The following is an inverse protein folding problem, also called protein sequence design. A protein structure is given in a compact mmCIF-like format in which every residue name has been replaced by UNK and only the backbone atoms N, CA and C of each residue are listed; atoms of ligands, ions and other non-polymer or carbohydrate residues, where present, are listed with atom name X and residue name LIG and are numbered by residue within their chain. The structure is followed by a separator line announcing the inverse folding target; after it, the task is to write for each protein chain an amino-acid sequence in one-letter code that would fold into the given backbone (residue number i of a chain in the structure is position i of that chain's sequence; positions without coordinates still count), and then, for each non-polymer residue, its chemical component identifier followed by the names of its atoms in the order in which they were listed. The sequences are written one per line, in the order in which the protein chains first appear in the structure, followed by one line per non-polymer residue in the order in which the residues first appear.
data_IF_000384062608
#
_entry.id   IF_000384062608
#
_cell.length_a   1.000
_cell.length_b   1.000
_cell.length_c   1.000
_cell.angle_alpha   90.00
_cell.angle_beta   90.00
_cell.angle_gamma   90.00
#
_symmetry.space_group_name_H-M   'P 1'
#
loop_
_entity.id
_entity.type
_entity.pdbx_description
1 polymer ?
#
# COMPACT_ATOMS: atom_id res chain seq x y z
N UNK A 1 73.65 20.82 0.03
CA UNK A 1 72.64 20.11 -1.12
C UNK A 1 71.78 19.62 -0.32
N UNK A 2 70.54 19.93 -0.55
CA UNK A 2 69.07 19.52 0.10
C UNK A 2 69.17 17.95 -0.65
N UNK A 3 69.17 17.21 0.81
CA UNK A 3 68.66 15.51 0.03
C UNK A 3 67.86 15.10 -0.60
N UNK A 4 68.06 15.10 -2.20
CA UNK A 4 66.53 14.84 -2.97
C UNK A 4 65.72 13.71 -2.45
N UNK A 5 66.57 12.42 -2.00
CA UNK A 5 66.38 10.95 -1.06
C UNK A 5 65.51 11.79 0.25
N UNK A 6 65.67 12.51 0.87
CA UNK A 6 65.18 12.64 2.14
C UNK A 6 63.28 13.67 1.91
N UNK A 7 63.71 14.42 0.75
CA UNK A 7 62.23 15.07 0.49
C UNK A 7 61.25 14.21 -0.26
N UNK A 8 61.66 13.54 -1.35
CA UNK A 8 61.11 12.20 -1.67
C UNK A 8 60.51 11.12 -0.77
N UNK A 9 61.48 11.07 0.35
CA UNK A 9 60.93 9.79 1.37
C UNK A 9 59.55 10.72 2.14
N UNK A 10 59.93 11.88 2.55
CA UNK A 10 58.76 12.66 3.61
C UNK A 10 57.77 12.79 2.17
N UNK A 11 57.74 13.14 0.76
CA UNK A 11 56.65 13.33 0.23
C UNK A 11 55.97 12.10 0.31
N UNK A 12 56.62 10.82 0.21
CA UNK A 12 55.84 9.51 -0.12
C UNK A 12 55.47 9.13 1.00
N UNK A 13 55.70 9.63 2.08
CA UNK A 13 54.93 9.43 3.59
C UNK A 13 54.08 10.13 3.71
N UNK A 14 53.93 11.63 3.44
CA UNK A 14 52.93 12.32 3.33
C UNK A 14 51.69 12.15 2.54
N UNK A 15 52.04 11.61 1.34
CA UNK A 15 50.64 10.81 0.38
C UNK A 15 50.37 9.06 0.50
N UNK A 16 50.92 8.65 1.71
CA UNK A 16 50.70 7.16 2.19
C UNK A 16 49.66 7.60 3.05
N UNK A 17 49.95 8.91 4.08
CA UNK A 17 49.14 9.47 5.19
C UNK A 17 47.98 9.73 4.41
N UNK A 18 47.58 10.71 2.96
CA UNK A 18 46.77 10.89 2.53
C UNK A 18 45.89 10.56 2.07
N UNK A 19 46.62 9.41 1.44
CA UNK A 19 45.75 8.00 1.03
C UNK A 19 44.83 7.51 2.04
N UNK A 20 45.27 6.96 2.87
CA UNK A 20 44.65 6.25 3.61
C UNK A 20 43.67 7.14 4.50
N UNK A 21 43.46 8.50 5.30
CA UNK A 21 43.03 9.56 4.80
C UNK A 21 41.75 9.46 4.64
N UNK A 22 41.89 9.56 2.82
CA UNK A 22 41.14 9.90 1.90
C UNK A 22 40.47 8.62 1.99
N UNK A 23 40.94 7.32 2.49
CA UNK A 23 39.84 6.51 1.84
C UNK A 23 39.33 6.36 3.41
N UNK A 24 39.43 6.53 4.86
CA UNK A 24 38.57 6.93 6.00
C UNK A 24 37.77 7.62 5.83
N UNK A 25 37.97 8.54 5.12
CA UNK A 25 37.05 9.64 4.99
C UNK A 25 35.60 9.35 3.76
N UNK A 26 35.94 8.50 2.33
CA UNK A 26 35.21 8.12 1.78
C UNK A 26 34.32 6.89 2.41
N UNK A 27 34.82 6.59 3.49
CA UNK A 27 34.04 5.09 4.39
C UNK A 27 33.27 5.79 4.94
N UNK A 28 33.84 7.30 5.86
CA UNK A 28 32.69 7.86 6.57
C UNK A 28 31.48 8.66 5.97
N UNK A 29 32.10 8.91 4.78
CA UNK A 29 31.16 9.89 3.58
C UNK A 29 29.73 8.63 3.52
N UNK A 30 30.29 7.63 2.98
CA UNK A 30 29.28 6.13 2.42
C UNK A 30 28.20 5.64 3.70
N UNK A 31 28.94 5.94 4.78
CA UNK A 31 28.24 5.51 5.94
C UNK A 31 27.32 6.51 6.39
N UNK A 32 27.45 7.74 6.29
CA UNK A 32 26.75 9.20 6.71
C UNK A 32 25.71 8.92 5.49
N UNK A 33 25.77 8.81 4.01
CA UNK A 33 25.22 8.72 3.38
C UNK A 33 23.77 7.70 3.68
N UNK A 34 24.57 6.52 3.63
CA UNK A 34 23.74 5.63 4.26
C UNK A 34 22.82 5.34 4.81
N UNK A 35 23.02 6.39 6.24
CA UNK A 35 22.47 6.79 7.60
C UNK A 35 20.98 7.77 6.82
N UNK A 36 21.46 8.98 5.72
CA UNK A 36 20.71 9.96 5.38
C UNK A 36 19.57 9.26 4.32
N UNK A 37 19.34 8.33 3.40
CA UNK A 37 18.64 7.81 2.76
C UNK A 37 17.65 6.62 3.53
N UNK A 38 18.34 5.92 4.59
CA UNK A 38 17.73 5.65 5.65
C UNK A 38 16.91 5.90 6.28
N UNK A 39 16.79 7.81 6.91
CA UNK A 39 16.04 8.44 7.44
C UNK A 39 15.02 8.91 6.52
N UNK A 40 15.75 9.21 5.30
CA UNK A 40 14.74 9.92 4.50
C UNK A 40 13.64 9.12 4.02
N UNK A 41 13.69 7.78 3.63
CA UNK A 41 13.20 6.46 3.40
C UNK A 41 12.23 6.11 4.63
N UNK A 42 12.74 6.16 5.96
CA UNK A 42 11.84 6.12 6.99
C UNK A 42 10.72 7.22 6.77
N UNK A 43 11.23 7.99 6.77
CA UNK A 43 9.94 9.68 6.78
C UNK A 43 9.16 9.86 5.71
N UNK A 44 9.61 9.20 4.86
CA UNK A 44 8.91 9.14 3.47
C UNK A 44 7.84 7.78 3.51
N UNK A 45 8.37 6.95 4.15
CA UNK A 45 7.19 5.73 4.45
C UNK A 45 6.09 5.85 5.91
N UNK A 46 7.10 6.78 6.34
CA UNK A 46 5.72 7.21 7.84
C UNK A 46 4.53 8.32 7.43
N UNK A 47 5.56 9.46 6.52
CA UNK A 47 4.55 10.61 6.03
C UNK A 47 3.20 9.50 5.20
N UNK A 48 3.69 8.67 4.36
CA UNK A 48 2.45 8.31 3.71
C UNK A 48 1.63 7.24 4.71
N UNK A 49 2.32 6.59 5.46
CA UNK A 49 1.48 5.63 6.33
C UNK A 49 0.64 6.59 7.06
N UNK A 50 0.94 7.81 7.38
CA UNK A 50 0.06 8.90 8.02
C UNK A 50 -1.27 9.25 7.19
N UNK A 51 -0.82 9.41 5.57
CA UNK A 51 -1.88 10.04 4.70
C UNK A 51 -3.04 8.65 4.20
N UNK A 52 -2.32 7.48 4.37
CA UNK A 52 -3.25 6.30 4.08
C UNK A 52 -4.32 6.34 5.38
N UNK A 53 -3.84 6.59 6.78
CA UNK A 53 -4.58 6.74 8.13
C UNK A 53 -5.74 7.76 7.97
N UNK A 54 -5.33 8.82 7.88
CA UNK A 54 -6.00 10.12 7.48
C UNK A 54 -7.23 10.23 6.96
N UNK A 55 -6.69 9.20 5.62
CA UNK A 55 -8.21 9.07 4.50
C UNK A 55 -8.98 7.67 5.06
N UNK A 56 -8.56 6.83 5.35
CA UNK A 56 -9.32 6.14 6.47
C UNK A 56 -10.51 6.27 7.75
N UNK A 57 -9.62 7.65 8.07
CA UNK A 57 -10.25 8.03 9.91
C UNK A 57 -10.90 9.23 9.47
N UNK A 58 -10.86 9.83 7.79
CA UNK A 58 -11.61 10.73 7.44
C UNK A 58 -13.84 9.86 7.52
N UNK A 59 -14.46 11.04 8.52
CA UNK A 59 -15.81 11.14 8.45
C UNK A 59 -16.34 10.35 6.78
N UNK A 60 -15.88 11.08 5.86
CA UNK A 60 -15.99 11.23 4.12
C UNK A 60 -15.89 9.52 3.87
N UNK A 61 -15.11 8.83 4.69
CA UNK A 61 -14.73 7.60 4.33
C UNK A 61 -15.65 6.60 4.56
N UNK A 62 -16.48 6.36 6.11
CA UNK A 62 -17.07 5.92 6.18
C UNK A 62 -18.70 6.14 4.99
N UNK A 63 -18.58 7.38 5.13
CA UNK A 63 -19.93 7.84 3.81
C UNK A 63 -19.67 7.53 2.56
N UNK A 64 -18.60 7.27 2.10
CA UNK A 64 -18.26 6.68 0.57
C UNK A 64 -18.29 5.28 0.86
N UNK A 65 -17.34 4.47 1.95
CA UNK A 65 -17.80 3.08 2.14
C UNK A 65 -19.81 2.58 1.95
N UNK A 66 -20.57 3.17 2.59
CA UNK A 66 -21.69 3.18 2.73
C UNK A 66 -22.20 2.73 1.24
N UNK A 67 -21.92 4.33 0.62
CA UNK A 67 -22.14 4.30 -0.51
C UNK A 67 -22.28 3.14 -1.57
N UNK A 68 -20.64 2.61 -1.47
CA UNK A 68 -20.23 1.73 -2.32
C UNK A 68 -21.01 0.62 -2.10
N UNK A 69 -21.35 -0.11 -0.90
CA UNK A 69 -21.93 -0.87 -0.51
C UNK A 69 -23.10 -0.89 -0.66
N UNK A 70 -23.77 -0.03 -0.82
CA UNK A 70 -25.58 0.00 -1.03
C UNK A 70 -25.88 0.20 -2.74
N UNK A 71 -24.42 0.90 -3.26
CA UNK A 71 -24.81 0.78 -4.85
C UNK A 71 -24.73 -0.45 -5.20
N UNK A 72 -23.88 -1.27 -4.90
CA UNK A 72 -23.33 -2.62 -5.61
C UNK A 72 -24.43 -3.67 -4.84
N UNK A 73 -24.92 -3.45 -3.62
CA UNK A 73 -26.18 -3.78 -3.62
C UNK A 73 -27.20 -3.77 -3.99
N UNK A 74 -27.78 -3.05 -4.73
CA UNK A 74 -28.71 -2.11 -5.06
C UNK A 74 -29.18 -2.82 -6.70
N UNK A 75 -27.31 -2.46 -7.16
CA UNK A 75 -27.42 -3.00 -8.43
C UNK A 75 -27.44 -4.47 -8.91
N UNK A 76 -26.35 -5.22 -7.68
CA UNK A 76 -26.06 -6.85 -8.36
C UNK A 76 -27.39 -7.08 -8.45
N UNK A 77 -28.25 -6.35 -7.87
CA UNK A 77 -29.89 -7.55 -7.68
C UNK A 77 -31.06 -6.98 -9.03
N UNK A 78 -30.08 -6.10 -9.70
CA UNK A 78 -30.92 -6.06 -10.83
C UNK A 78 -30.05 -6.12 -12.04
N UNK A 79 -28.50 -6.62 -11.90
CA UNK A 79 -28.31 -6.96 -13.00
C UNK A 79 -27.55 -6.09 -13.72
N UNK A 80 -27.30 -4.77 -12.76
CA UNK A 80 -26.46 -3.28 -13.06
C UNK A 80 -27.51 -2.25 -13.86
N UNK A 81 -28.56 -3.10 -13.99
CA UNK A 81 -29.46 -2.00 -15.09
C UNK A 81 -29.55 -0.43 -14.03
N UNK A 82 -29.31 0.70 -14.81
CA UNK A 82 -29.22 2.11 -14.36
C UNK A 82 -28.25 2.03 -13.95
N UNK A 83 -26.90 1.50 -13.31
CA UNK A 83 -25.67 1.59 -12.81
C UNK A 83 -24.97 2.57 -13.82
N UNK A 84 -24.45 1.62 -14.80
CA UNK A 84 -23.89 1.94 -16.12
C UNK A 84 -23.50 3.55 -16.26
N UNK A 85 -22.69 4.16 -15.94
CA UNK A 85 -22.46 6.26 -16.06
C UNK A 85 -23.11 6.89 -15.02
N UNK A 86 -24.08 5.88 -13.74
CA UNK A 86 -24.39 7.07 -13.27
C UNK A 86 -23.58 7.36 -11.80
N UNK A 87 -23.84 8.53 -11.37
CA UNK A 87 -23.03 9.14 -10.00
C UNK A 87 -22.42 7.62 -8.77
N UNK A 88 -23.54 7.21 -8.48
CA UNK A 88 -23.50 5.86 -8.01
C UNK A 88 -22.12 5.11 -8.56
N UNK A 89 -22.01 4.88 -9.76
CA UNK A 89 -21.21 3.88 -10.51
C UNK A 89 -19.70 4.77 -10.62
N UNK A 90 -19.55 6.44 -10.16
CA UNK A 90 -18.37 7.16 -10.62
C UNK A 90 -17.84 6.82 -9.10
N UNK A 91 -18.68 7.05 -7.70
CA UNK A 91 -18.51 6.82 -6.80
C UNK A 91 -18.19 5.46 -6.15
N UNK A 92 -18.47 4.30 -6.61
CA UNK A 92 -18.34 3.32 -6.48
C UNK A 92 -16.55 2.41 -6.80
N UNK A 93 -16.79 2.83 -7.99
CA UNK A 93 -15.19 3.04 -8.71
C UNK A 93 -14.50 3.67 -8.24
N UNK A 94 -14.73 4.72 -7.62
CA UNK A 94 -13.70 5.81 -7.15
C UNK A 94 -13.12 5.38 -5.68
N UNK A 95 -14.51 4.58 -4.85
CA UNK A 95 -13.44 4.10 -3.88
C UNK A 95 -12.99 3.06 -3.57
N UNK A 96 -13.15 2.18 -4.34
CA UNK A 96 -12.06 0.70 -4.50
C UNK A 96 -10.94 1.36 -5.04
N UNK A 97 -11.37 2.43 -5.87
CA UNK A 97 -9.33 2.53 -6.15
C UNK A 97 -8.70 3.00 -5.09
N UNK A 98 -9.31 3.91 -4.31
CA UNK A 98 -8.47 4.04 -2.87
C UNK A 98 -7.95 2.94 -2.58
N UNK A 99 -8.05 2.17 -2.42
CA UNK A 99 -8.15 0.11 -2.23
C UNK A 99 -7.18 0.00 -3.02
N UNK A 100 -7.00 0.16 -4.44
CA UNK A 100 -6.15 0.01 -5.16
C UNK A 100 -4.86 0.13 -5.10
N UNK A 101 -4.83 1.69 -5.08
CA UNK A 101 -3.75 2.72 -4.53
C UNK A 101 -2.75 1.85 -3.77
N UNK A 102 -3.62 1.85 -2.55
CA UNK A 102 -2.91 1.21 -1.31
C UNK A 102 -2.38 0.04 -1.24
N UNK A 103 -3.03 -0.70 -2.16
CA UNK A 103 -2.45 -2.64 -2.67
C UNK A 103 -1.31 -2.17 -3.39
N UNK A 104 -1.46 -1.26 -4.56
CA UNK A 104 0.19 -1.11 -5.39
C UNK A 104 1.72 -0.62 -4.37
N UNK A 105 0.78 0.42 -3.43
CA UNK A 105 1.91 1.15 -2.84
C UNK A 105 2.80 -0.16 -1.79
N UNK A 106 1.66 -0.83 -1.18
CA UNK A 106 2.19 -2.09 -0.59
C UNK A 106 2.66 -2.74 -1.59
N UNK A 107 2.57 -3.08 -2.62
CA UNK A 107 3.80 -4.22 -3.48
C UNK A 107 4.71 -3.55 -3.96
N UNK A 108 4.77 -2.50 -4.54
CA UNK A 108 6.16 -1.56 -3.95
C UNK A 108 6.93 -1.62 -3.56
N UNK A 109 6.70 -1.91 -1.93
CA UNK A 109 7.17 -1.68 -0.38
C UNK A 109 7.63 -0.84 -0.23
N UNK A 110 6.78 0.16 -1.01
CA UNK A 110 6.96 1.56 -0.23
C UNK A 110 5.78 1.76 1.53
N UNK A 111 4.60 0.49 1.48
CA UNK A 111 4.20 0.42 2.47
C UNK A 111 4.12 -0.56 2.87
N UNK A 112 4.59 -0.58 4.38
CA UNK A 112 4.46 -2.18 4.51
C UNK A 112 3.61 -2.69 5.02
N UNK A 113 3.21 -4.10 5.02
CA UNK A 113 2.02 -4.80 4.20
C UNK A 113 1.27 -4.79 6.04
N UNK A 114 1.80 -5.16 6.61
CA UNK A 114 1.88 -4.73 8.46
C UNK A 114 1.11 -3.87 8.46
N UNK A 115 1.95 -2.76 8.90
CA UNK A 115 1.04 -1.32 8.48
C UNK A 115 0.14 -1.56 7.89
N UNK A 116 -0.71 -1.96 7.03
CA UNK A 116 -1.57 -1.53 6.09
C UNK A 116 -2.95 -2.50 6.82
N UNK A 117 -2.38 -3.92 6.85
CA UNK A 117 -3.01 -4.87 7.93
C UNK A 117 -3.67 -4.31 8.80
N UNK A 118 -2.86 -3.83 9.70
CA UNK A 118 -2.99 -3.52 11.25
C UNK A 118 -3.90 -2.06 10.98
N UNK A 119 -3.42 -1.50 10.37
CA UNK A 119 -4.67 0.03 9.86
C UNK A 119 -5.99 -0.41 9.27
N UNK A 120 -5.94 -1.34 8.58
CA UNK A 120 -6.99 -1.86 7.96
C UNK A 120 -8.27 -3.11 8.45
N UNK A 121 -7.16 -4.07 9.02
CA UNK A 121 -7.37 -5.11 9.39
C UNK A 121 -8.68 -5.87 8.59
N UNK A 122 -9.68 -6.46 9.23
CA UNK A 122 -10.63 -7.06 8.40
C UNK A 122 -11.78 -6.74 7.70
N UNK A 123 -11.65 -5.33 7.42
CA UNK A 123 -12.31 -4.03 6.67
C UNK A 123 -11.67 -4.61 4.89
N UNK A 124 -10.78 -4.73 4.93
CA UNK A 124 -10.32 -4.85 3.73
C UNK A 124 -10.72 -5.94 3.00
N UNK A 125 -10.73 -7.25 3.80
CA UNK A 125 -10.95 -8.13 3.28
C UNK A 125 -12.55 -8.40 2.84
N UNK A 126 -13.78 -7.69 4.10
CA UNK A 126 -15.01 -7.47 3.72
C UNK A 126 -15.49 -7.02 2.69
N UNK A 127 -14.72 -5.31 2.54
CA UNK A 127 -14.73 -4.23 1.08
C UNK A 127 -15.10 -5.38 -0.08
N UNK A 128 -13.43 -5.88 -0.52
CA UNK A 128 -13.15 -6.99 -1.27
C UNK A 128 -14.59 -7.56 -1.85
N UNK A 129 -14.68 -8.16 -0.48
CA UNK A 129 -16.00 -9.52 -0.83
C UNK A 129 -17.11 -8.51 -1.26
N UNK A 130 -17.69 -7.36 -1.15
CA UNK A 130 -18.63 -6.53 -1.53
C UNK A 130 -18.43 -6.28 -2.90
N UNK A 131 -17.12 -5.67 -3.38
CA UNK A 131 -16.50 -4.81 -4.35
C UNK A 131 -16.49 -5.82 -5.72
N UNK A 132 -15.94 -6.99 -5.37
CA UNK A 132 -15.72 -8.24 -6.50
C UNK A 132 -16.56 -8.19 -7.79
N UNK A 133 -18.33 -8.20 -7.07
CA UNK A 133 -19.55 -8.40 -8.38
C UNK A 133 -19.15 -7.10 -9.45
N UNK A 134 -18.82 -5.86 -8.62
CA UNK A 134 -18.71 -4.89 -9.60
C UNK A 134 -17.60 -5.04 -10.49
N UNK A 135 -16.17 -5.55 -10.15
CA UNK A 135 -15.42 -5.81 -10.92
C UNK A 135 -15.76 -6.62 -12.13
N UNK A 136 -16.34 -7.78 -11.36
CA UNK A 136 -16.69 -8.52 -12.69
C UNK A 136 -17.79 -8.16 -13.96
N UNK A 137 -18.68 -7.54 -13.64
CA UNK A 137 -19.56 -6.15 -14.30
C UNK A 137 -18.67 -5.28 -15.05
N UNK A 138 -17.61 -4.52 -14.19
CA UNK A 138 -16.84 -3.89 -15.85
C UNK A 138 -15.74 -4.43 -16.49
N UNK A 139 -15.51 -5.75 -16.55
CA UNK A 139 -14.50 -6.47 -16.64
C UNK A 139 -15.32 -7.19 -18.07
N UNK A 140 -17.06 -7.41 -17.73
CA UNK A 140 -17.60 -8.13 -18.69
C UNK A 140 -17.80 -6.59 -19.80
N UNK A 141 -18.29 -5.55 -18.83
CA UNK A 141 -18.79 -3.96 -19.83
C UNK A 141 -17.39 -3.82 -21.01
N UNK A 142 -16.50 -3.74 -20.18
CA UNK A 142 -15.40 -3.03 -21.19
C UNK A 142 -14.78 -4.07 -21.78
N UNK A 143 -14.82 -5.53 -22.07
CA UNK A 143 -13.99 -6.65 -22.42
C UNK A 143 -12.87 -6.51 -22.42
N UNK A 144 -12.61 -6.53 -20.92
CA UNK A 144 -11.24 -6.61 -20.16
C UNK A 144 -10.88 -7.83 -20.26
N UNK A 145 -9.58 -8.76 -20.48
CA UNK A 145 -9.63 -9.93 -19.55
C UNK A 145 -8.58 -9.81 -18.23
N UNK A 146 -8.55 -8.54 -17.66
CA UNK A 146 -7.41 -8.60 -16.55
C UNK A 146 -8.77 -7.84 -15.19
N UNK A 147 -8.73 -8.03 -14.32
CA UNK A 147 -9.18 -7.45 -13.18
C UNK A 147 -8.33 -6.26 -12.89
N UNK A 148 -9.42 -4.99 -13.40
CA UNK A 148 -8.48 -3.13 -13.07
C UNK A 148 -8.49 -3.16 -11.90
N UNK A 149 -8.82 -3.96 -10.94
CA UNK A 149 -8.70 -3.40 -9.52
C UNK A 149 -7.93 -4.84 -8.61
N UNK A 150 -6.91 -5.29 -9.65
CA UNK A 150 -5.92 -6.62 -8.70
C UNK A 150 -4.96 -6.34 -7.60
N UNK A 151 -5.08 -5.01 -7.49
CA UNK A 151 -3.82 -5.02 -6.23
C UNK A 151 -4.95 -4.92 -5.17
N UNK A 152 -5.97 -4.49 -5.19
CA UNK A 152 -6.77 -4.45 -4.06
C UNK A 152 -7.42 -6.09 -3.99
N UNK A 153 -7.76 -6.60 -4.72
CA UNK A 153 -7.92 -8.24 -4.94
C UNK A 153 -6.84 -8.95 -3.88
N UNK A 154 -5.75 -8.27 -4.58
CA UNK A 154 -4.44 -9.06 -3.90
C UNK A 154 -4.21 -8.94 -2.32
N UNK A 155 -4.38 -7.25 -2.57
CA UNK A 155 -4.21 -7.21 -0.73
C UNK A 155 -5.42 -7.33 0.39
N UNK A 156 -6.33 -7.83 0.14
CA UNK A 156 -7.46 -8.49 0.34
C UNK A 156 -7.14 -10.38 0.80
N UNK A 157 -6.56 -10.74 -0.47
CA UNK A 157 -6.12 -12.15 -0.32
C UNK A 157 -4.95 -12.19 0.40
N UNK A 158 -4.17 -11.38 0.77
CA UNK A 158 -3.11 -11.64 1.43
C UNK A 158 -3.35 -10.83 3.25
N UNK A 159 -4.15 -10.00 3.32
CA UNK A 159 -4.87 -9.87 4.63
C UNK A 159 -5.20 -11.09 5.41
N UNK A 160 -6.35 -12.14 4.60
CA UNK A 160 -7.20 -12.65 4.75
C UNK A 160 -6.48 -13.94 5.46
N UNK A 161 -5.16 -14.17 4.61
CA UNK A 161 -4.02 -15.48 4.70
C UNK A 161 -3.59 -14.75 6.52
N UNK A 162 -3.02 -13.48 5.85
CA UNK A 162 -2.55 -12.91 7.38
C UNK A 162 -3.14 -13.22 8.36
N UNK A 163 -4.43 -12.86 8.74
CA UNK A 163 -5.70 -12.97 9.82
C UNK A 163 -6.00 -14.48 10.10
N UNK A 164 -6.03 -15.53 9.07
CA UNK A 164 -6.28 -16.74 8.98
C UNK A 164 -5.00 -17.51 10.22
N UNK A 165 -3.75 -16.90 9.68
CA UNK A 165 -2.83 -17.67 10.24
C UNK A 165 -2.44 -17.28 11.54
N UNK A 166 -3.25 -15.72 12.31
CA UNK A 166 -2.97 -15.48 13.52
C UNK A 166 -4.31 -16.46 14.30
N UNK A 167 -5.14 -16.94 13.61
CA UNK A 167 -6.29 -17.43 14.13
C UNK A 167 -7.21 -15.84 14.80
N UNK A 168 -7.14 -15.58 13.88
CA UNK A 168 -8.08 -13.97 14.13
C UNK A 168 -9.49 -14.23 13.49
N UNK A 169 -9.35 -14.96 12.56
CA UNK A 169 -10.91 -15.08 11.69
C UNK A 169 -11.00 -16.67 11.68
N UNK A 170 -12.19 -17.41 11.87
CA UNK A 170 -12.77 -18.91 11.80
C UNK A 170 -13.07 -18.79 10.24
N UNK A 171 -12.77 -20.35 9.72
CA UNK A 171 -13.09 -20.64 8.40
C UNK A 171 -14.44 -20.75 7.48
N UNK A 172 -15.36 -20.18 8.58
CA UNK A 172 -16.95 -20.09 8.35
C UNK A 172 -16.99 -18.73 7.64
N UNK A 173 -17.46 -18.86 6.33
CA UNK A 173 -18.04 -17.67 5.77
C UNK A 173 -19.15 -16.76 6.86
N UNK A 174 -18.58 -15.47 6.80
CA UNK A 174 -19.44 -14.81 7.15
C UNK A 174 -20.73 -15.01 6.79
N UNK A 175 -21.61 -15.75 7.85
CA UNK A 175 -23.07 -15.69 7.02
C UNK A 175 -23.52 -14.49 7.20
N UNK A 176 -24.04 -13.81 6.52
CA UNK A 176 -24.64 -12.21 5.95
C UNK A 176 -26.17 -12.92 6.96
N UNK A 177 -26.60 -12.16 7.97
CA UNK A 177 -27.15 -12.24 9.02
C UNK A 177 -28.63 -12.21 8.11
N UNK A 178 -29.66 -12.77 8.40
CA UNK A 178 -31.10 -12.97 7.47
C UNK A 178 -31.32 -11.60 8.01
N UNK A 179 -32.14 -10.57 6.93
CA UNK A 179 -33.25 -9.66 7.40
C UNK A 179 -33.94 -9.52 8.30
N UNK A 180 -33.50 -9.45 9.45
CA UNK A 180 -34.20 -8.80 10.50
C UNK A 180 -35.72 -9.01 10.28
N UNK A 181 -36.72 -10.06 10.55
CA UNK A 181 -38.27 -9.64 9.89
C UNK A 181 -38.51 -8.06 11.18
N UNK A 182 -39.14 -7.67 10.17
CA UNK A 182 -39.49 -6.68 10.86
C UNK A 182 -41.15 -6.96 11.76
N UNK A 183 -41.26 -7.22 12.62
CA UNK A 183 -42.67 -7.01 13.56
C UNK A 183 -42.71 -6.02 14.41
#
# INVERSE_FOLDING_TARGET
MIDLAAITADLSAVSSIAIILGAVFVIFQLRQNARLIRTANFETKANMSFSVLEIITEESFARRRKNMHDAIKKYSQINWEGFDDSLEDFEARNFGYIYELIGELVREGIIDFTIAIHSLRYLLVFDWQRFEPLVKHLMERYKVPVNPYENFEWLAQETRKYLENQGRIDTGHPEIPAPASMH
#
